data_IF_614452753807
#
_entry.id   IF_614452753807
#
_cell.length_a   1.000
_cell.length_b   1.000
_cell.length_c   1.000
_cell.angle_alpha   90.00
_cell.angle_beta   90.00
_cell.angle_gamma   90.00
#
_symmetry.space_group_name_H-M   'P 1'
#
loop_
_entity.id
_entity.type
_entity.pdbx_description
1 polymer ?
#
# COMPACT_ATOMS: atom_id res chain seq x y z
N UNK A 1 -48.09 -17.07 29.91
CA UNK A 1 -46.42 -17.13 29.19
C UNK A 1 -45.67 -16.23 30.07
N UNK A 2 -44.82 -16.86 30.79
CA UNK A 2 -43.87 -16.39 31.42
C UNK A 2 -42.89 -15.49 30.94
N UNK A 3 -42.59 -14.51 31.85
CA UNK A 3 -41.53 -13.91 31.79
C UNK A 3 -39.92 -14.09 31.60
N UNK A 4 -39.88 -14.28 29.95
CA UNK A 4 -38.40 -14.34 30.18
C UNK A 4 -37.36 -14.39 30.84
N UNK A 5 -37.46 -13.16 31.38
CA UNK A 5 -36.29 -12.23 32.57
C UNK A 5 -36.47 -13.04 33.85
N UNK A 6 -36.83 -14.21 34.04
CA UNK A 6 -37.32 -15.27 35.34
C UNK A 6 -36.24 -15.97 35.39
N UNK A 7 -34.98 -16.32 34.31
CA UNK A 7 -34.11 -17.35 34.48
C UNK A 7 -33.21 -15.94 34.87
N UNK A 8 -32.86 -15.15 35.17
CA UNK A 8 -32.35 -13.99 35.78
C UNK A 8 -32.08 -14.00 37.28
N UNK A 9 -33.54 -14.66 38.08
CA UNK A 9 -33.71 -14.89 39.13
C UNK A 9 -33.27 -16.01 39.87
N UNK A 10 -32.52 -17.08 39.35
CA UNK A 10 -32.32 -18.17 39.82
C UNK A 10 -30.99 -17.74 41.17
N UNK A 11 -30.59 -18.35 42.01
CA UNK A 11 -29.42 -18.03 43.19
C UNK A 11 -28.46 -18.82 42.54
N UNK A 12 -27.93 -18.70 41.54
CA UNK A 12 -26.51 -19.24 41.13
C UNK A 12 -25.65 -18.07 41.80
N UNK A 13 -25.06 -18.89 43.07
CA UNK A 13 -24.68 -18.52 44.08
C UNK A 13 -23.00 -18.29 43.36
N UNK A 14 -22.60 -17.00 43.71
CA UNK A 14 -21.25 -16.95 43.09
C UNK A 14 -20.16 -18.06 43.33
N UNK A 15 -19.27 -18.54 42.07
CA UNK A 15 -18.41 -19.53 42.30
C UNK A 15 -17.32 -18.82 42.88
N UNK A 16 -16.94 -19.49 44.09
CA UNK A 16 -15.52 -19.10 44.91
C UNK A 16 -14.78 -18.99 44.01
N UNK A 17 -13.50 -18.24 43.35
CA UNK A 17 -12.52 -18.61 42.83
C UNK A 17 -11.61 -20.07 43.14
N UNK A 18 -11.36 -21.04 42.67
CA UNK A 18 -10.25 -21.91 42.59
C UNK A 18 -9.12 -21.77 43.90
N UNK A 19 -9.27 -22.16 45.39
CA UNK A 19 -8.98 -22.05 46.16
C UNK A 19 -7.31 -22.10 45.88
N UNK A 20 -6.85 -23.14 45.11
CA UNK A 20 -5.42 -23.16 44.96
C UNK A 20 -4.78 -22.04 44.20
N UNK A 21 -5.58 -21.62 42.81
CA UNK A 21 -5.20 -19.96 42.36
C UNK A 21 -4.98 -18.52 43.18
N UNK A 22 -6.40 -18.87 44.49
CA UNK A 22 -6.32 -17.53 45.41
C UNK A 22 -5.30 -18.16 46.05
N UNK A 23 -4.70 -18.70 46.72
CA UNK A 23 -3.51 -19.02 47.49
C UNK A 23 -2.44 -18.63 46.59
N UNK A 24 -2.24 -19.01 45.34
CA UNK A 24 -1.41 -18.74 44.20
C UNK A 24 -0.97 -17.34 43.72
N UNK A 25 -1.91 -16.65 44.08
CA UNK A 25 -2.34 -15.21 43.41
C UNK A 25 -1.56 -14.26 44.63
N UNK A 26 -2.11 -14.57 46.02
CA UNK A 26 -1.72 -14.25 47.47
C UNK A 26 -0.43 -14.25 47.75
N UNK A 27 0.50 -15.24 47.44
CA UNK A 27 1.52 -15.77 47.55
C UNK A 27 2.33 -15.12 46.82
N UNK A 28 2.17 -14.61 45.33
CA UNK A 28 2.74 -13.91 44.69
C UNK A 28 2.69 -12.09 44.73
N UNK A 29 1.40 -11.45 45.96
CA UNK A 29 1.37 -10.58 45.25
C UNK A 29 1.68 -9.47 46.54
N UNK A 30 1.71 -11.26 48.20
CA UNK A 30 2.83 -11.00 48.71
C UNK A 30 3.98 -10.97 48.93
N UNK A 31 4.81 -11.68 47.72
CA UNK A 31 6.48 -11.27 47.38
C UNK A 31 6.54 -10.08 46.43
N UNK A 32 5.84 -9.91 46.02
CA UNK A 32 5.95 -8.18 45.33
C UNK A 32 6.10 -7.24 46.06
N UNK A 33 4.50 -7.44 47.25
CA UNK A 33 5.21 -6.10 48.04
C UNK A 33 5.91 -6.23 49.50
N UNK A 34 6.84 -7.37 49.36
CA UNK A 34 7.98 -6.96 50.69
C UNK A 34 9.46 -6.80 49.55
N UNK A 35 9.18 -6.57 48.59
CA UNK A 35 10.34 -6.07 47.76
C UNK A 35 10.86 -4.17 48.38
N UNK A 36 12.22 -4.27 48.74
CA UNK A 36 12.64 -3.05 49.06
C UNK A 36 11.84 -1.76 48.56
N UNK A 37 11.64 -0.61 48.51
CA UNK A 37 11.40 0.26 47.83
C UNK A 37 12.49 0.89 47.87
N UNK A 38 12.83 1.25 46.03
CA UNK A 38 14.27 1.86 45.26
C UNK A 38 15.23 0.63 44.66
N UNK A 39 14.66 -0.48 44.44
CA UNK A 39 15.51 -1.37 43.57
C UNK A 39 15.34 -0.67 42.45
N UNK A 40 16.08 0.06 41.63
CA UNK A 40 16.42 0.28 40.47
C UNK A 40 17.44 -0.47 39.72
N UNK A 41 17.27 -1.75 38.28
CA UNK A 41 18.53 -2.41 38.16
C UNK A 41 17.73 -3.61 37.74
N UNK A 42 17.17 -4.87 38.66
CA UNK A 42 16.91 -5.98 38.23
C UNK A 42 16.01 -6.31 37.06
N UNK A 43 16.72 -6.62 36.47
CA UNK A 43 16.43 -7.26 35.03
C UNK A 43 15.35 -8.36 35.08
N UNK A 44 14.57 -8.64 35.63
CA UNK A 44 13.66 -10.05 35.23
C UNK A 44 13.46 -10.19 33.87
N UNK A 45 14.72 -10.95 33.57
CA UNK A 45 14.76 -11.58 32.08
C UNK A 45 14.01 -12.74 31.53
N UNK A 46 12.99 -12.76 32.23
CA UNK A 46 12.05 -13.64 32.02
C UNK A 46 10.39 -13.15 32.04
N UNK A 47 10.53 -11.83 32.81
CA UNK A 47 8.96 -10.82 31.86
C UNK A 47 8.26 -10.22 31.38
N UNK A 48 9.59 -9.82 30.46
CA UNK A 48 9.22 -8.76 29.80
C UNK A 48 8.77 -9.72 28.06
N UNK A 49 9.61 -11.05 27.77
CA UNK A 49 9.17 -11.90 27.05
C UNK A 49 7.87 -12.54 27.19
N UNK A 50 7.48 -12.76 28.44
CA UNK A 50 6.88 -13.06 28.53
C UNK A 50 4.87 -12.05 28.58
N UNK A 51 5.81 -10.59 29.26
CA UNK A 51 4.14 -9.79 29.10
C UNK A 51 4.34 -9.27 27.22
N UNK A 52 5.29 -9.67 26.64
CA UNK A 52 5.15 -9.69 24.68
C UNK A 52 4.07 -10.82 24.58
N UNK A 53 4.10 -12.15 24.88
CA UNK A 53 3.35 -13.15 24.77
C UNK A 53 1.86 -12.96 25.38
N UNK A 54 1.93 -12.03 26.28
CA UNK A 54 0.49 -12.16 27.33
C UNK A 54 -0.11 -10.58 26.69
N UNK A 55 0.26 -9.52 25.37
CA UNK A 55 -0.03 -8.62 25.51
C UNK A 55 -0.37 -8.59 24.17
N UNK A 56 0.19 -9.49 23.28
CA UNK A 56 -0.12 -9.83 21.87
C UNK A 56 -1.37 -11.22 21.63
N UNK A 57 -1.86 -10.32 22.31
CA UNK A 57 -3.60 -11.21 21.85
C UNK A 57 -4.70 -10.43 21.21
N UNK A 58 -4.16 -10.04 20.21
CA UNK A 58 -5.21 -9.84 18.94
C UNK A 58 -5.26 -11.41 18.38
N UNK A 59 -5.64 -12.33 18.83
CA UNK A 59 -5.97 -13.53 17.81
C UNK A 59 -6.87 -12.58 17.21
N UNK A 60 -6.83 -12.88 15.90
CA UNK A 60 -7.26 -12.24 14.31
C UNK A 60 -8.76 -12.51 14.79
N UNK A 61 -9.72 -11.49 14.54
CA UNK A 61 -11.38 -11.89 15.09
C UNK A 61 -11.40 -12.85 14.19
N UNK A 62 -11.83 -13.99 15.08
CA UNK A 62 -12.89 -15.22 14.25
C UNK A 62 -13.68 -15.16 13.25
N UNK A 63 -13.47 -15.46 12.37
CA UNK A 63 -14.69 -15.46 10.93
C UNK A 63 -15.72 -14.89 11.18
N UNK A 64 -16.30 -14.14 11.35
CA UNK A 64 -17.94 -13.88 11.51
C UNK A 64 -18.89 -14.62 11.16
N UNK A 65 -18.64 -15.38 9.85
CA UNK A 65 -18.93 -16.77 9.24
C UNK A 65 -18.08 -17.55 8.75
N UNK A 66 -18.08 -18.53 8.67
CA UNK A 66 -17.50 -20.02 8.06
C UNK A 66 -18.02 -20.20 6.77
N UNK A 67 -17.50 -20.06 5.70
CA UNK A 67 -18.16 -20.06 4.02
C UNK A 67 -18.41 -21.36 4.05
N UNK A 68 -19.49 -21.64 3.69
CA UNK A 68 -20.26 -23.00 3.26
C UNK A 68 -20.18 -23.54 1.64
N UNK A 69 -19.23 -24.02 1.19
CA UNK A 69 -19.18 -23.75 -0.40
C UNK A 69 -19.85 -25.21 -0.95
N UNK A 70 -21.10 -24.81 -1.93
CA UNK A 70 -21.53 -25.95 -3.18
C UNK A 70 -20.53 -26.27 -4.21
N UNK A 71 -20.52 -27.40 -4.75
CA UNK A 71 -19.65 -27.81 -5.92
C UNK A 71 -20.16 -28.79 -6.30
N UNK A 72 -19.77 -29.04 -7.84
CA UNK A 72 -21.11 -30.04 -8.55
C UNK A 72 -20.16 -31.40 -8.53
N UNK A 73 -18.75 -31.52 -7.47
CA UNK A 73 -18.60 -32.64 -7.06
C UNK A 73 -17.58 -32.33 -5.74
N UNK A 74 -18.08 -32.91 -4.66
CA UNK A 74 -17.11 -32.65 -3.79
C UNK A 74 -16.16 -33.23 -2.95
N UNK A 75 -16.18 -34.24 -3.95
CA UNK A 75 -14.96 -35.61 -3.47
C UNK A 75 -13.31 -34.91 -4.74
N UNK A 76 -13.74 -34.52 -5.55
CA UNK A 76 -12.68 -33.91 -6.66
C UNK A 76 -12.35 -32.21 -5.66
N UNK A 77 -13.40 -31.36 -5.54
CA UNK A 77 -13.27 -30.27 -4.54
C UNK A 77 -11.94 -30.61 -3.55
N UNK A 78 -12.68 -31.50 -2.31
CA UNK A 78 -11.61 -31.77 -1.28
C UNK A 78 -10.06 -32.41 -1.80
N UNK A 79 -10.00 -33.23 -2.78
CA UNK A 79 -8.82 -33.64 -3.56
C UNK A 79 -8.02 -32.72 -3.91
N UNK A 80 -8.76 -31.32 -4.89
CA UNK A 80 -8.08 -30.39 -5.19
C UNK A 80 -7.36 -29.09 -4.42
N UNK A 81 -8.35 -29.00 -3.40
CA UNK A 81 -8.22 -28.12 -2.13
C UNK A 81 -7.02 -28.47 -1.04
N UNK A 82 -6.83 -29.90 -1.30
CA UNK A 82 -5.72 -30.55 -0.65
C UNK A 82 -4.52 -30.27 -1.35
N UNK A 83 -4.76 -30.79 -2.81
CA UNK A 83 -3.27 -30.67 -3.51
C UNK A 83 -2.75 -28.96 -3.46
N UNK A 84 -4.05 -28.11 -3.89
CA UNK A 84 -3.59 -26.72 -4.15
C UNK A 84 -3.27 -25.54 -3.07
N UNK A 85 -3.96 -25.83 -2.04
CA UNK A 85 -4.16 -25.08 -0.77
C UNK A 85 -3.65 -26.04 0.61
N UNK A 86 -3.00 -27.46 0.11
CA UNK A 86 -2.44 -27.59 2.11
C UNK A 86 -3.85 -28.10 2.65
N UNK A 87 -5.13 -28.33 2.07
CA UNK A 87 -6.30 -28.24 2.69
C UNK A 87 -6.30 -29.65 3.51
N UNK A 88 -6.28 -29.77 4.79
CA UNK A 88 -7.11 -30.87 5.43
C UNK A 88 -8.44 -31.24 5.52
N UNK A 89 -9.29 -32.66 5.30
CA UNK A 89 -10.54 -32.91 6.15
C UNK A 89 -10.48 -33.05 7.90
N UNK A 90 -11.26 -32.41 8.05
CA UNK A 90 -11.49 -32.94 9.40
C UNK A 90 -12.73 -34.06 9.62
N UNK A 91 -12.36 -34.61 10.27
CA UNK A 91 -12.93 -35.80 10.38
C UNK A 91 -13.38 -36.62 8.95
N UNK A 92 -14.46 -37.76 9.13
CA UNK A 92 -14.72 -38.33 7.84
C UNK A 92 -16.11 -37.41 7.31
N UNK A 93 -15.80 -37.15 5.44
CA UNK A 93 -17.15 -36.28 5.09
C UNK A 93 -18.25 -37.31 5.51
N UNK A 94 -19.99 -36.38 5.71
CA UNK A 94 -20.71 -36.87 5.84
C UNK A 94 -22.04 -36.96 3.94
N UNK A 95 -21.66 -38.60 4.13
CA UNK A 95 -22.09 -39.03 2.89
C UNK A 95 -23.90 -39.52 3.23
N UNK A 96 -24.04 -39.21 1.76
CA UNK A 96 -25.86 -38.87 2.19
C UNK A 96 -26.39 -41.02 1.50
N UNK A 97 -27.77 -41.20 1.72
CA UNK A 97 -27.80 -42.21 1.01
C UNK A 97 -27.07 -42.46 -0.49
N UNK A 98 -27.46 -41.38 -1.39
CA UNK A 98 -27.16 -40.82 -2.67
C UNK A 98 -25.80 -41.03 -3.17
N UNK A 99 -24.59 -41.39 -2.26
CA UNK A 99 -23.26 -41.29 -2.27
C UNK A 99 -22.45 -40.33 -2.48
N UNK A 100 -23.55 -38.67 -2.51
CA UNK A 100 -23.61 -37.57 -2.44
C UNK A 100 -22.50 -36.94 -0.84
N UNK A 101 -21.84 -35.83 -0.89
CA UNK A 101 -21.47 -35.35 -0.16
C UNK A 101 -22.13 -34.92 0.80
N UNK A 102 -23.01 -34.38 1.96
CA UNK A 102 -23.81 -33.41 2.33
C UNK A 102 -23.26 -32.89 3.33
N UNK A 103 -21.90 -32.62 3.60
CA UNK A 103 -21.33 -32.22 4.66
C UNK A 103 -19.59 -32.51 4.51
N UNK A 104 -18.55 -32.04 4.37
CA UNK A 104 -17.14 -31.76 4.68
C UNK A 104 -16.71 -31.11 5.20
N UNK A 105 -15.80 -30.75 6.40
CA UNK A 105 -14.69 -29.70 6.95
C UNK A 105 -13.29 -29.66 6.70
N UNK A 106 -13.13 -28.97 6.10
CA UNK A 106 -11.88 -28.67 5.78
C UNK A 106 -10.94 -27.56 6.84
N UNK A 107 -9.66 -27.79 6.96
CA UNK A 107 -8.61 -27.04 7.67
C UNK A 107 -8.06 -26.60 6.64
N UNK A 108 -7.66 -25.07 6.05
CA UNK A 108 -7.24 -24.45 5.14
C UNK A 108 -6.29 -23.05 6.00
N UNK A 109 -5.17 -22.90 5.82
CA UNK A 109 -4.49 -21.66 5.99
C UNK A 109 -5.24 -21.01 7.69
N UNK A 110 -4.79 -22.16 8.51
CA UNK A 110 -5.54 -22.07 9.95
C UNK A 110 -7.22 -21.50 10.35
N UNK A 111 -7.98 -21.81 8.92
CA UNK A 111 -9.55 -21.47 9.20
C UNK A 111 -9.91 -22.68 8.94
N UNK A 112 -11.78 -22.54 9.12
CA UNK A 112 -12.17 -23.92 9.24
C UNK A 112 -13.31 -23.26 7.19
N UNK A 113 -13.41 -23.95 6.56
CA UNK A 113 -14.75 -24.12 5.57
C UNK A 113 -15.45 -24.99 5.28
N UNK A 114 -16.26 -25.14 5.13
CA UNK A 114 -17.41 -26.37 5.03
C UNK A 114 -17.79 -26.06 3.25
N UNK A 115 -17.90 -27.37 3.03
CA UNK A 115 -18.36 -27.98 1.35
C UNK A 115 -19.15 -29.21 1.66
N UNK A 116 -19.98 -29.08 0.28
CA UNK A 116 -20.59 -30.05 0.13
C UNK A 116 -20.99 -29.80 -1.52
N UNK A 117 -21.56 -31.43 -1.99
CA UNK A 117 -21.89 -31.89 -3.44
C UNK A 117 -23.52 -30.31 -3.37
N UNK A 118 -24.06 -30.01 -4.85
CA UNK A 118 -25.23 -29.46 -5.03
C UNK A 118 -26.05 -30.28 -4.86
N UNK A 119 -27.15 -29.80 -4.19
CA UNK A 119 -28.58 -30.11 -4.30
C UNK A 119 -29.48 -28.92 -4.81
N UNK A 120 -29.79 -29.21 -6.27
CA UNK A 120 -30.43 -28.27 -7.15
C UNK A 120 -31.95 -28.39 -7.04
N UNK A 121 -32.25 -29.61 -6.39
CA UNK A 121 -33.55 -30.04 -5.87
C UNK A 121 -34.37 -28.94 -4.69
N UNK A 122 -33.66 -28.57 -3.88
CA UNK A 122 -33.16 -27.64 -2.94
C UNK A 122 -33.02 -26.47 -3.00
N UNK A 123 -32.61 -25.98 -4.46
CA UNK A 123 -31.65 -25.03 -4.87
C UNK A 123 -30.25 -24.49 -4.34
N UNK A 124 -30.01 -25.86 -3.83
CA UNK A 124 -28.53 -25.28 -3.49
C UNK A 124 -27.74 -26.34 -4.42
N UNK A 125 -26.45 -24.90 -5.44
CA UNK A 125 -26.09 -24.89 -6.63
C UNK A 125 -24.70 -24.62 -6.53
N UNK A 126 -23.98 -25.26 -7.17
CA UNK A 126 -22.36 -24.37 -7.98
C UNK A 126 -22.56 -23.13 -8.19
N UNK A 127 -21.63 -22.71 -8.27
CA UNK A 127 -21.34 -20.88 -8.66
C UNK A 127 -22.02 -21.39 -10.14
N UNK A 128 -22.98 -20.69 -10.88
CA UNK A 128 -22.78 -20.29 -12.39
C UNK A 128 -21.76 -20.06 -13.24
N UNK A 129 -20.93 -20.84 -14.20
CA UNK A 129 -19.98 -20.48 -15.61
C UNK A 129 -19.88 -18.81 -15.27
N UNK A 130 -18.99 -18.27 -14.79
CA UNK A 130 -18.61 -16.93 -14.87
C UNK A 130 -19.58 -15.83 -14.10
N UNK A 131 -19.74 -16.69 -13.29
CA UNK A 131 -20.46 -15.76 -11.86
C UNK A 131 -20.38 -15.90 -10.41
N UNK A 132 -19.81 -14.80 -10.20
CA UNK A 132 -19.14 -14.28 -8.69
C UNK A 132 -20.35 -13.67 -8.16
N UNK A 133 -20.74 -14.41 -7.06
CA UNK A 133 -21.36 -13.78 -5.94
C UNK A 133 -20.65 -13.61 -4.41
N UNK A 134 -19.36 -14.22 -4.41
CA UNK A 134 -18.49 -13.68 -3.22
C UNK A 134 -17.30 -13.98 -3.89
N UNK A 135 -16.46 -13.14 -3.33
CA UNK A 135 -14.86 -13.66 -3.09
C UNK A 135 -14.33 -13.97 -1.90
N UNK A 136 -13.66 -15.74 -2.11
CA UNK A 136 -12.83 -16.23 -0.19
C UNK A 136 -11.66 -15.57 -0.39
N UNK A 137 -10.77 -14.62 0.49
CA UNK A 137 -9.30 -14.64 0.75
C UNK A 137 -8.94 -15.53 1.68
N UNK A 138 -7.62 -15.39 1.13
CA UNK A 138 -7.19 -16.65 1.53
C UNK A 138 -5.38 -16.48 1.13
N UNK A 139 -5.14 -16.48 3.16
CA UNK A 139 -4.24 -16.21 3.60
C UNK A 139 -2.94 -17.37 3.09
N UNK A 140 -2.01 -17.28 2.27
CA UNK A 140 -0.55 -17.93 1.83
C UNK A 140 0.56 -17.66 1.70
N UNK A 141 1.54 -18.58 2.48
CA UNK A 141 2.74 -18.31 2.67
C UNK A 141 3.77 -18.02 0.96
N UNK A 142 3.34 -18.24 -0.13
CA UNK A 142 3.65 -17.99 -0.96
C UNK A 142 2.87 -17.96 -2.16
N UNK A 143 2.12 -16.72 -2.55
CA UNK A 143 1.60 -16.20 -3.43
C UNK A 143 1.41 -17.03 -4.62
N UNK A 144 2.87 -16.64 -5.56
CA UNK A 144 3.51 -17.29 -6.97
C UNK A 144 3.56 -18.72 -6.38
N UNK A 145 3.72 -19.28 -6.02
CA UNK A 145 3.77 -20.91 -6.15
C UNK A 145 2.38 -21.35 -5.21
N UNK A 146 2.06 -20.90 -5.33
CA UNK A 146 0.41 -21.20 -4.90
C UNK A 146 -0.62 -20.96 -6.16
N UNK A 147 -0.48 -19.86 -6.79
CA UNK A 147 -0.64 -19.32 -8.36
C UNK A 147 -0.40 -20.69 -9.18
N UNK A 148 0.65 -20.93 -9.08
CA UNK A 148 1.34 -21.73 -10.06
C UNK A 148 0.55 -23.09 -9.91
N UNK A 149 0.71 -23.17 -8.58
CA UNK A 149 0.00 -24.60 -8.03
C UNK A 149 -1.18 -24.66 -9.01
N UNK A 150 -2.14 -23.83 -8.34
CA UNK A 150 -3.74 -24.11 -9.16
C UNK A 150 -3.95 -23.73 -10.47
N UNK A 151 -2.81 -22.94 -11.15
CA UNK A 151 -2.88 -22.72 -12.86
C UNK A 151 -2.87 -24.25 -13.41
N UNK A 152 -1.53 -25.13 -12.51
CA UNK A 152 -1.16 -26.32 -12.96
C UNK A 152 -2.20 -27.39 -12.92
N UNK A 153 -3.52 -27.04 -11.62
CA UNK A 153 -4.40 -27.88 -11.71
C UNK A 153 -5.65 -27.40 -11.89
N UNK A 154 -6.14 -26.76 -13.03
CA UNK A 154 -6.75 -26.15 -13.89
C UNK A 154 -7.52 -24.94 -13.21
N UNK A 155 -7.61 -24.26 -12.28
CA UNK A 155 -7.70 -22.86 -11.98
C UNK A 155 -8.00 -21.78 -12.97
N UNK A 156 -8.59 -20.93 -13.16
CA UNK A 156 -8.07 -20.29 -14.15
C UNK A 156 -7.52 -18.72 -13.36
N UNK A 157 -6.39 -18.43 -13.75
CA UNK A 157 -6.24 -17.09 -13.44
C UNK A 157 -7.03 -15.72 -13.55
N UNK A 158 -7.17 -15.38 -13.24
CA UNK A 158 -7.90 -14.00 -13.35
C UNK A 158 -7.49 -12.56 -13.30
N UNK A 159 -6.09 -13.01 -12.16
CA UNK A 159 -5.18 -11.33 -12.02
C UNK A 159 -3.35 -12.10 -11.82
N UNK A 160 -2.64 -11.77 -12.30
CA UNK A 160 -1.53 -12.53 -11.89
C UNK A 160 -0.85 -11.61 -10.75
N UNK A 161 -0.07 -12.56 -10.31
CA UNK A 161 1.23 -11.19 -8.59
C UNK A 161 0.99 -10.30 -9.04
N UNK A 162 0.53 -9.64 -8.16
CA UNK A 162 1.13 -8.17 -7.69
C UNK A 162 1.26 -7.77 -6.36
N UNK A 163 2.01 -6.71 -6.10
CA UNK A 163 2.32 -6.16 -4.96
C UNK A 163 1.50 -4.75 -4.69
N UNK A 164 0.71 -4.39 -3.91
CA UNK A 164 0.14 -3.63 -3.14
C UNK A 164 -0.38 -3.86 -1.51
N UNK A 165 -0.49 -2.61 -0.74
CA UNK A 165 -0.93 -2.28 0.16
C UNK A 165 0.14 -3.51 1.45
N UNK A 166 1.70 -3.76 1.27
CA UNK A 166 2.19 -4.49 1.95
C UNK A 166 2.22 -6.24 1.82
N UNK A 167 1.27 -6.39 0.80
CA UNK A 167 1.16 -8.00 0.65
C UNK A 167 1.30 -8.02 -0.98
N UNK A 168 1.34 -9.56 -1.15
CA UNK A 168 1.44 -10.18 -3.02
C UNK A 168 -0.02 -10.68 -2.77
N UNK A 169 -0.33 -9.88 -3.95
CA UNK A 169 -1.79 -10.52 -4.27
C UNK A 169 -1.91 -11.59 -5.56
N UNK A 170 -2.77 -12.36 -5.61
CA UNK A 170 -3.47 -12.76 -6.79
C UNK A 170 -4.89 -12.83 -6.62
N UNK A 171 -5.44 -13.23 -8.02
CA UNK A 171 -6.80 -13.88 -8.13
C UNK A 171 -7.23 -15.13 -8.90
N UNK A 172 -7.97 -16.02 -8.43
CA UNK A 172 -8.34 -17.01 -9.56
C UNK A 172 -9.94 -17.67 -8.77
N UNK A 173 -9.99 -18.23 -10.29
CA UNK A 173 -11.49 -18.65 -10.33
C UNK A 173 -11.29 -20.88 -10.04
N UNK A 174 -11.44 -21.32 -8.84
CA UNK A 174 -11.38 -22.99 -8.74
C UNK A 174 -12.17 -23.38 -10.36
N UNK A 175 -11.60 -24.62 -10.50
CA UNK A 175 -12.54 -25.48 -10.96
C UNK A 175 -13.95 -25.78 -11.33
N UNK A 176 -14.22 -25.30 -9.70
CA UNK A 176 -15.76 -25.93 -9.31
C UNK A 176 -16.59 -23.97 -9.43
N UNK A 177 -16.17 -23.03 -9.77
CA UNK A 177 -16.23 -21.75 -10.35
C UNK A 177 -16.22 -20.85 -8.77
N UNK A 178 -15.13 -21.47 -7.74
CA UNK A 178 -15.16 -20.44 -6.54
C UNK A 178 -14.29 -19.69 -7.21
N UNK A 179 -14.22 -18.12 -6.77
CA UNK A 179 -13.37 -16.87 -6.82
C UNK A 179 -12.68 -16.89 -5.70
N UNK A 180 -11.17 -16.69 -5.42
CA UNK A 180 -10.49 -17.38 -4.57
C UNK A 180 -9.17 -15.80 -4.77
N UNK A 181 -8.46 -14.94 -3.78
CA UNK A 181 -8.09 -13.88 -3.51
C UNK A 181 -6.70 -14.41 -2.92
N UNK A 182 -5.75 -14.62 -3.24
CA UNK A 182 -4.56 -15.25 -2.61
C UNK A 182 -3.81 -13.63 -2.31
N UNK A 183 -3.26 -14.10 -0.93
CA UNK A 183 -2.63 -12.82 -0.03
C UNK A 183 -1.45 -13.41 0.72
N UNK A 184 -0.74 -13.38 0.39
CA UNK A 184 1.06 -13.98 0.44
C UNK A 184 1.82 -12.72 0.87
N UNK A 185 2.99 -13.13 1.59
CA UNK A 185 4.11 -11.75 1.75
C UNK A 185 4.46 -11.26 1.12
N UNK A 186 5.27 -10.23 0.84
CA UNK A 186 5.73 -9.53 -0.07
C UNK A 186 7.23 -10.20 -0.38
N UNK A 187 7.75 -9.93 -1.66
CA UNK A 187 8.16 -11.14 -1.98
C UNK A 187 10.09 -10.33 -1.59
N UNK A 188 10.08 -8.61 -1.57
CA UNK A 188 11.36 -8.50 -1.09
C UNK A 188 12.27 -8.55 -2.55
N UNK A 189 11.59 -8.89 -3.58
CA UNK A 189 12.28 -8.58 -5.00
C UNK A 189 12.03 -7.07 -4.95
N UNK A 190 13.09 -6.31 -5.34
CA UNK A 190 12.92 -4.57 -6.12
C UNK A 190 11.90 -5.12 -7.19
N UNK A 191 10.91 -4.82 -7.48
CA UNK A 191 10.37 -4.39 -8.75
C UNK A 191 11.51 -3.74 -9.61
N UNK A 192 11.70 -3.33 -11.06
CA UNK A 192 12.71 -2.65 -11.53
C UNK A 192 11.88 -1.41 -11.85
N UNK A 193 12.12 -0.35 -12.44
CA UNK A 193 11.25 1.18 -12.68
C UNK A 193 11.18 0.98 -13.72
N UNK A 194 10.02 1.21 -13.98
CA UNK A 194 8.67 0.91 -14.74
C UNK A 194 8.66 1.90 -16.34
N UNK A 195 8.81 2.15 -17.49
CA UNK A 195 8.14 3.33 -18.02
C UNK A 195 7.41 3.95 -17.92
N UNK A 196 7.66 5.08 -17.48
CA UNK A 196 6.57 6.49 -17.20
C UNK A 196 6.58 6.35 -15.28
N UNK A 197 7.45 5.66 -14.87
CA UNK A 197 7.32 6.08 -13.69
C UNK A 197 8.07 7.44 -13.55
N UNK A 198 8.59 7.88 -11.63
CA UNK A 198 9.65 9.18 -11.80
C UNK A 198 10.66 8.56 -10.93
N UNK A 199 11.58 8.83 -11.87
CA UNK A 199 12.91 7.83 -11.24
C UNK A 199 14.05 8.96 -10.19
N UNK A 200 13.81 10.37 -10.59
CA UNK A 200 14.37 11.58 -9.97
C UNK A 200 13.49 12.88 -10.05
N UNK A 201 13.37 13.20 -8.93
CA UNK A 201 12.76 14.95 -8.89
C UNK A 201 14.01 15.69 -8.15
N UNK A 202 13.61 16.80 -8.63
CA UNK A 202 14.36 18.29 -7.91
C UNK A 202 13.91 19.15 -8.10
N UNK A 203 13.89 19.87 -6.81
CA UNK A 203 13.35 21.00 -6.15
C UNK A 203 14.13 22.31 -6.73
N UNK A 204 13.73 23.19 -7.78
CA UNK A 204 14.69 24.06 -8.73
C UNK A 204 13.46 25.59 -7.96
N UNK A 205 14.46 26.57 -6.94
CA UNK A 205 15.24 27.25 -6.42
C UNK A 205 15.27 28.27 -6.61
N UNK A 206 15.99 29.61 -6.73
CA UNK A 206 16.53 30.55 -6.51
C UNK A 206 17.97 30.38 -5.50
N UNK A 207 17.89 29.79 -4.88
CA UNK A 207 19.18 29.08 -3.77
C UNK A 207 19.37 28.12 -2.99
N UNK A 208 20.07 27.17 -3.74
CA UNK A 208 19.74 25.72 -3.15
C UNK A 208 20.23 25.62 -1.48
N UNK A 209 21.11 26.89 -1.27
CA UNK A 209 21.42 26.22 -0.06
C UNK A 209 20.44 27.18 1.17
N UNK A 210 19.87 27.76 0.54
CA UNK A 210 18.74 28.18 1.56
C UNK A 210 17.67 27.40 1.63
N UNK A 211 17.02 26.53 0.42
CA UNK A 211 16.44 25.34 0.44
C UNK A 211 16.69 24.52 0.82
N UNK A 212 17.91 24.01 0.99
CA UNK A 212 18.52 22.91 2.09
C UNK A 212 18.58 22.93 3.41
N UNK A 213 18.74 24.24 3.95
CA UNK A 213 18.38 24.73 4.97
C UNK A 213 17.19 24.27 5.59
N UNK A 214 15.99 24.83 4.74
CA UNK A 214 14.55 25.13 5.20
C UNK A 214 13.89 23.41 4.84
N UNK A 215 14.41 22.85 4.19
CA UNK A 215 14.05 21.41 3.77
C UNK A 215 14.49 20.74 4.85
N UNK A 216 15.79 21.20 5.32
CA UNK A 216 16.80 20.36 6.49
C UNK A 216 15.75 20.60 7.73
N UNK A 217 15.06 21.57 8.52
CA UNK A 217 14.77 21.91 9.64
C UNK A 217 12.96 21.22 8.99
N UNK A 218 12.34 21.34 8.09
CA UNK A 218 11.01 21.13 7.77
C UNK A 218 10.89 19.06 7.60
N UNK A 219 11.61 18.98 6.83
CA UNK A 219 11.81 17.60 6.33
C UNK A 219 12.23 16.48 6.80
N UNK A 220 13.42 17.44 7.64
CA UNK A 220 14.96 16.58 8.13
C UNK A 220 15.94 15.86 7.39
N UNK A 221 15.68 16.32 6.10
CA UNK A 221 16.97 16.28 5.09
C UNK A 221 17.95 16.91 4.87
N UNK A 222 19.01 15.30 5.15
CA UNK A 222 20.68 15.63 4.88
C UNK A 222 20.69 16.33 3.41
N UNK A 223 21.56 17.22 3.27
CA UNK A 223 21.94 17.67 1.37
C UNK A 223 23.27 17.23 1.39
N UNK A 224 23.39 17.03 0.20
CA UNK A 224 25.02 17.27 -0.24
C UNK A 224 25.27 18.23 -1.29
N UNK A 225 26.08 18.79 -0.94
CA UNK A 225 25.85 20.31 -2.07
C UNK A 225 26.74 19.87 -3.15
N UNK A 226 28.09 18.79 -2.72
CA UNK A 226 28.58 18.14 -3.59
C UNK A 226 28.03 17.60 -5.09
N UNK A 227 26.94 16.55 -4.75
CA UNK A 227 26.25 16.07 -5.81
C UNK A 227 25.32 16.76 -5.41
N UNK A 228 24.98 17.49 -5.19
CA UNK A 228 23.33 18.49 -5.33
C UNK A 228 22.31 17.56 -4.97
N UNK A 229 22.41 16.81 -4.36
CA UNK A 229 21.02 15.49 -3.70
C UNK A 229 21.10 15.56 -2.30
N UNK A 230 19.87 15.09 -1.64
CA UNK A 230 19.12 14.54 -0.66
C UNK A 230 19.93 13.10 -0.33
N UNK A 231 20.25 13.40 0.41
CA UNK A 231 20.84 11.79 0.36
C UNK A 231 20.29 10.75 2.23
N UNK A 232 18.95 11.52 2.54
CA UNK A 232 18.06 11.02 4.00
C UNK A 232 17.16 10.82 3.49
N UNK A 233 16.99 9.97 1.79
CA UNK A 233 15.65 10.08 1.12
C UNK A 233 15.73 8.31 0.03
N UNK A 234 15.00 7.87 0.00
CA UNK A 234 15.47 6.28 -1.08
C UNK A 234 14.94 6.52 -2.29
N UNK A 235 13.93 7.62 -2.60
CA UNK A 235 13.88 7.99 -3.72
C UNK A 235 15.17 9.23 -4.26
N UNK A 236 15.72 9.38 -5.00
CA UNK A 236 16.84 10.41 -5.77
C UNK A 236 16.35 11.63 -5.28
N UNK A 237 16.23 12.13 -4.76
CA UNK A 237 15.86 14.02 -4.45
C UNK A 237 17.06 15.12 -4.96
N UNK A 238 17.27 16.34 -6.22
CA UNK A 238 17.39 16.92 -6.30
C UNK A 238 17.33 18.26 -5.77
N UNK A 239 18.35 19.56 -5.36
CA UNK A 239 17.99 20.96 -5.25
C UNK A 239 18.82 21.61 -5.97
N UNK A 240 18.55 22.36 -6.71
CA UNK A 240 19.04 23.31 -7.87
C UNK A 240 18.99 24.79 -7.69
N UNK A 241 19.58 25.05 -7.73
CA UNK A 241 19.56 26.56 -8.07
C UNK A 241 19.40 27.03 -9.70
N UNK A 242 18.08 28.14 -9.63
CA UNK A 242 17.62 28.31 -11.17
C UNK A 242 17.08 29.73 -10.79
N UNK A 243 17.72 30.97 -12.21
CA UNK A 243 17.31 32.07 -12.32
C UNK A 243 15.77 32.38 -12.84
N UNK A 244 15.66 31.10 -13.62
CA UNK A 244 14.48 31.41 -14.55
C UNK A 244 12.94 30.32 -14.03
N UNK A 245 13.30 28.92 -13.48
CA UNK A 245 12.39 28.16 -13.22
C UNK A 245 12.19 27.98 -11.74
N UNK A 246 11.03 27.57 -11.31
CA UNK A 246 10.72 27.50 -9.73
C UNK A 246 9.79 26.17 -9.06
N UNK A 247 9.73 25.62 -8.67
CA UNK A 247 9.02 24.43 -8.34
C UNK A 247 9.79 22.99 -8.49
N UNK A 248 9.20 21.71 -8.94
CA UNK A 248 9.58 21.15 -9.08
C UNK A 248 9.92 20.18 -10.02
N UNK A 249 10.97 19.96 -10.78
CA UNK A 249 11.64 19.00 -12.23
C UNK A 249 10.86 17.36 -11.88
N UNK A 250 10.25 16.64 -12.63
CA UNK A 250 9.81 15.70 -13.02
C UNK A 250 10.88 14.92 -13.76
N UNK A 251 11.86 13.76 -13.18
CA UNK A 251 12.52 13.06 -14.39
C UNK A 251 11.56 11.19 -14.80
N UNK A 252 11.07 11.03 -15.65
CA UNK A 252 10.07 9.82 -15.77
C UNK A 252 11.56 8.91 -16.66
N UNK A 253 11.15 8.14 -16.14
CA UNK A 253 12.08 6.70 -16.61
C UNK A 253 11.33 6.25 -18.01
N UNK A 254 12.16 6.23 -19.12
CA UNK A 254 11.73 5.71 -20.29
C UNK A 254 12.82 4.44 -20.98
N UNK A 255 12.33 3.49 -21.44
CA UNK A 255 12.63 2.09 -22.12
C UNK A 255 13.64 2.66 -22.84
N UNK A 256 13.44 3.64 -23.96
CA UNK A 256 14.31 3.80 -25.03
C UNK A 256 14.47 5.81 -25.31
N UNK A 257 15.85 6.11 -25.03
CA UNK A 257 16.02 7.46 -24.99
C UNK A 257 15.63 8.06 -26.59
N UNK A 258 16.21 7.70 -27.64
CA UNK A 258 15.92 8.71 -29.18
C UNK A 258 14.58 7.61 -29.43
N UNK A 259 13.99 7.08 -28.93
CA UNK A 259 12.32 6.88 -29.53
C UNK A 259 11.72 7.68 -28.03
N UNK A 260 12.03 8.12 -27.01
CA UNK A 260 11.24 9.20 -26.19
C UNK A 260 11.80 10.59 -26.82
N UNK A 261 12.59 10.75 -27.49
CA UNK A 261 13.10 12.12 -27.94
C UNK A 261 12.11 12.68 -29.33
N UNK A 262 11.95 11.01 -30.06
CA UNK A 262 11.31 11.89 -31.32
C UNK A 262 9.89 11.90 -31.06
N UNK A 263 9.26 10.76 -29.62
CA UNK A 263 7.99 10.71 -29.43
C UNK A 263 7.83 12.60 -28.72
N UNK A 264 8.94 12.89 -28.33
CA UNK A 264 8.50 14.66 -27.44
C UNK A 264 8.56 15.28 -28.54
N UNK A 265 9.49 15.14 -29.76
CA UNK A 265 9.22 16.08 -30.85
C UNK A 265 8.10 16.38 -31.70
N UNK A 266 7.50 15.01 -31.64
CA UNK A 266 6.12 14.32 -32.62
C UNK A 266 4.94 15.03 -31.76
N UNK A 267 5.14 15.05 -30.66
CA UNK A 267 3.74 15.73 -29.60
C UNK A 267 3.89 17.22 -29.38
N UNK A 268 4.71 18.11 -30.44
CA UNK A 268 5.31 19.32 -30.01
C UNK A 268 5.41 20.12 -29.25
N UNK A 269 6.71 18.70 -28.40
CA UNK A 269 7.39 19.58 -27.27
C UNK A 269 8.61 19.89 -27.60
N UNK A 270 9.74 20.16 -26.91
CA UNK A 270 10.91 20.62 -26.85
C UNK A 270 12.51 19.66 -26.55
N UNK A 271 13.28 19.19 -27.00
CA UNK A 271 13.97 18.17 -26.37
C UNK A 271 15.88 19.29 -26.43
N UNK A 272 16.47 19.04 -25.41
CA UNK A 272 17.62 19.21 -25.12
C UNK A 272 18.51 18.44 -25.53
N UNK A 273 19.93 18.87 -24.79
CA UNK A 273 20.75 17.55 -25.41
C UNK A 273 21.08 16.74 -24.60
N UNK A 274 21.49 15.64 -25.16
CA UNK A 274 21.48 14.47 -23.80
C UNK A 274 22.87 14.55 -22.67
N UNK A 275 22.70 14.11 -21.60
CA UNK A 275 23.61 14.07 -20.59
C UNK A 275 23.53 12.83 -20.03
N UNK A 276 24.71 12.71 -19.46
CA UNK A 276 25.42 11.37 -18.64
C UNK A 276 24.82 11.50 -17.27
N UNK A 277 24.00 11.35 -16.44
CA UNK A 277 23.92 10.83 -14.60
C UNK A 277 24.71 9.59 -14.44
N UNK A 278 25.10 9.35 -13.04
CA UNK A 278 25.30 8.06 -12.43
C UNK A 278 24.05 7.10 -12.49
N UNK A 279 22.83 7.42 -12.64
CA UNK A 279 21.58 6.92 -12.42
C UNK A 279 21.18 6.56 -14.09
N UNK A 280 21.68 7.31 -14.68
CA UNK A 280 21.20 6.73 -16.50
C UNK A 280 21.30 8.51 -17.30
N UNK A 281 21.05 8.09 -18.33
CA UNK A 281 21.51 8.81 -19.52
C UNK A 281 19.99 9.66 -19.41
N UNK A 282 20.03 11.11 -19.74
CA UNK A 282 18.82 12.13 -19.34
C UNK A 282 18.61 13.10 -20.41
N UNK A 283 17.42 13.22 -21.01
CA UNK A 283 17.40 14.43 -21.80
C UNK A 283 16.08 15.11 -21.24
N UNK A 284 16.73 15.94 -21.06
CA UNK A 284 15.97 17.58 -20.38
C UNK A 284 14.80 17.89 -22.00
N UNK A 285 13.51 18.17 -21.47
CA UNK A 285 12.25 18.31 -22.07
C UNK A 285 11.46 19.13 -21.63
N UNK A 286 10.64 20.33 -22.50
CA UNK A 286 9.53 20.67 -22.51
C UNK A 286 8.05 20.73 -23.04
N UNK A 287 7.43 20.34 -22.56
CA UNK A 287 5.86 19.79 -23.00
C UNK A 287 5.57 21.12 -24.08
N UNK A 288 4.54 21.11 -24.58
CA UNK A 288 3.07 21.72 -25.55
C UNK A 288 3.20 22.99 -24.90
N UNK A 289 2.69 22.95 -23.23
CA UNK A 289 2.17 24.05 -22.76
C UNK A 289 3.53 24.73 -22.26
N UNK A 290 4.68 24.21 -21.91
CA UNK A 290 6.05 25.10 -21.62
C UNK A 290 6.41 24.33 -20.03
N UNK A 291 5.20 23.55 -19.79
CA UNK A 291 6.28 22.77 -18.35
C UNK A 291 7.55 22.40 -18.45
N UNK A 292 8.37 22.40 -18.21
CA UNK A 292 9.80 21.66 -18.11
C UNK A 292 9.42 20.84 -17.46
N UNK A 293 10.57 18.92 -18.03
CA UNK A 293 10.53 17.77 -17.63
C UNK A 293 11.54 17.25 -17.88
N UNK A 294 12.55 16.09 -17.10
CA UNK A 294 13.04 15.45 -18.36
C UNK A 294 12.44 13.84 -18.59
N UNK A 295 13.57 13.24 -18.88
CA UNK A 295 13.31 11.81 -19.21
C UNK A 295 14.85 10.71 -19.30
N UNK A 296 14.86 9.72 -18.26
CA UNK A 296 16.29 8.68 -18.45
C UNK A 296 15.80 7.66 -19.14
N UNK A 297 16.78 7.23 -19.15
CA UNK A 297 16.85 5.82 -19.34
C UNK A 297 17.48 5.02 -18.25
N UNK A 298 16.69 4.18 -17.35
CA UNK A 298 17.14 3.42 -16.17
C UNK A 298 18.52 2.52 -16.17
N UNK A 299 19.55 3.11 -14.88
CA UNK A 299 20.57 1.51 -15.66
C UNK A 299 19.64 0.24 -14.98
N UNK A 300 20.49 -0.85 -15.44
CA UNK A 300 19.78 -2.29 -15.22
C UNK A 300 20.19 -2.80 -13.59
N UNK A 301 18.32 -2.73 -13.58
CA UNK A 301 18.14 -3.29 -12.04
C UNK A 301 18.02 -1.92 -10.94
N UNK A 302 17.84 -0.73 -11.61
CA UNK A 302 17.28 0.29 -10.67
C UNK A 302 15.98 0.09 -10.31
N UNK A 303 15.57 0.06 -8.71
CA UNK A 303 14.77 -0.33 -8.60
C UNK A 303 13.43 0.85 -8.66
N UNK A 304 12.06 0.36 -8.32
CA UNK A 304 11.44 0.90 -8.79
C UNK A 304 10.71 1.62 -7.54
N UNK A 305 10.49 2.98 -7.52
CA UNK A 305 10.00 4.05 -6.33
C UNK A 305 9.35 3.43 -5.85
N UNK A 306 8.78 3.73 -3.95
CA UNK A 306 7.82 3.48 -3.76
C UNK A 306 6.52 4.25 -4.17
N UNK A 307 5.47 3.82 -4.02
CA UNK A 307 4.09 4.28 -3.92
C UNK A 307 3.68 5.52 -3.20
N UNK A 308 3.61 5.28 -1.96
CA UNK A 308 3.62 6.53 -0.79
C UNK A 308 4.64 7.01 -0.34
N UNK A 309 6.21 6.90 -0.75
CA UNK A 309 7.19 6.73 0.04
C UNK A 309 7.09 6.42 1.37
N UNK A 310 8.52 5.81 1.86
CA UNK A 310 8.41 5.04 2.84
C UNK A 310 8.98 4.96 4.24
N UNK A 311 8.93 6.82 4.39
CA UNK A 311 9.34 7.05 6.03
C UNK A 311 8.81 8.78 5.36
N UNK A 312 8.97 8.96 7.20
CA UNK A 312 9.37 10.96 6.91
C UNK A 312 10.22 11.52 5.85
N UNK A 313 9.78 12.86 5.26
CA UNK A 313 10.40 13.32 4.25
C UNK A 313 10.87 12.72 2.67
N UNK A 314 9.95 11.79 2.53
CA UNK A 314 9.78 11.11 0.98
C UNK A 314 8.69 11.72 0.28
N UNK A 315 8.92 11.44 -0.90
CA UNK A 315 7.78 11.85 -2.22
C UNK A 315 6.64 10.45 -2.02
N UNK A 316 5.08 11.47 -1.37
CA UNK A 316 4.06 10.08 -1.38
C UNK A 316 3.32 10.40 -2.98
N UNK A 317 2.66 11.99 -3.34
CA UNK A 317 2.24 12.44 -4.36
C UNK A 317 3.04 12.93 -5.31
N UNK A 318 2.38 13.51 -6.68
CA UNK A 318 2.71 14.35 -7.51
C UNK A 318 1.31 14.73 -8.00
N UNK A 319 1.44 16.21 -7.43
CA UNK A 319 -0.19 16.86 -8.46
C UNK A 319 0.24 17.74 -9.38
N UNK A 320 0.08 17.45 -10.50
CA UNK A 320 0.44 18.34 -12.10
C UNK A 320 -0.60 19.52 -11.85
N UNK A 321 -0.74 20.46 -11.65
CA UNK A 321 -1.59 21.60 -12.01
C UNK A 321 -0.87 22.28 -13.76
N UNK A 322 -2.19 22.22 -14.29
CA UNK A 322 -1.81 22.24 -15.88
C UNK A 322 -3.07 23.24 -16.38
N UNK A 323 -3.25 24.19 -17.62
CA UNK A 323 -3.67 24.98 -18.02
C UNK A 323 -4.97 23.71 -18.78
N UNK A 324 -4.77 22.97 -19.47
CA UNK A 324 -5.75 22.05 -20.11
C UNK A 324 -5.62 20.91 -20.13
N UNK A 325 -5.96 19.74 -18.97
CA UNK A 325 -5.50 18.34 -18.71
C UNK A 325 -5.99 17.50 -19.99
N UNK A 326 -6.45 17.98 -21.03
CA UNK A 326 -6.63 17.38 -22.61
C UNK A 326 -5.84 17.13 -22.86
N UNK A 327 -4.77 18.57 -23.18
CA UNK A 327 -3.29 18.34 -24.12
C UNK A 327 -2.30 17.81 -23.28
N UNK A 328 -2.34 17.87 -21.55
CA UNK A 328 -1.08 17.48 -20.67
C UNK A 328 -1.35 15.42 -20.96
N UNK A 329 -2.84 15.42 -21.13
CA UNK A 329 -2.79 13.89 -21.03
C UNK A 329 -2.62 13.57 -22.68
N UNK A 330 -2.46 13.89 -23.58
CA UNK A 330 -3.06 13.29 -25.04
C UNK A 330 -0.82 13.01 -25.35
N UNK A 331 -0.30 14.45 -24.95
CA UNK A 331 1.06 14.61 -24.67
C UNK A 331 1.57 13.49 -23.70
N UNK A 332 1.82 13.41 -22.64
CA UNK A 332 1.82 12.36 -21.65
C UNK A 332 1.53 10.86 -21.55
N UNK A 333 0.29 10.55 -22.85
CA UNK A 333 -0.26 9.16 -23.07
C UNK A 333 0.76 8.65 -24.08
N UNK A 334 1.72 9.83 -25.17
CA UNK A 334 2.27 9.45 -26.27
C UNK A 334 3.68 9.43 -25.65
N UNK A 335 4.12 9.91 -24.80
CA UNK A 335 5.95 9.67 -24.61
C UNK A 335 5.87 8.71 -23.18
N UNK A 336 5.11 8.74 -22.61
CA UNK A 336 5.34 7.86 -21.43
C UNK A 336 4.13 6.66 -21.04
N UNK A 337 2.98 6.17 -22.02
CA UNK A 337 1.95 5.37 -22.36
C UNK A 337 1.62 5.24 -21.01
N UNK A 338 1.04 6.61 -20.73
CA UNK A 338 0.44 6.97 -19.43
C UNK A 338 -1.34 6.90 -19.98
N UNK A 339 -1.94 5.99 -18.72
CA UNK A 339 -3.46 6.07 -19.01
C UNK A 339 -3.76 6.80 -17.94
N UNK A 340 -5.24 6.96 -17.74
CA UNK A 340 -6.20 7.60 -16.81
C UNK A 340 -7.15 7.45 -16.49
N UNK A 341 -7.44 8.09 -15.09
CA UNK A 341 -8.83 7.92 -14.93
C UNK A 341 -9.22 9.29 -14.42
N UNK A 342 -10.50 9.42 -14.19
CA UNK A 342 -11.46 10.27 -13.81
C UNK A 342 -10.93 10.93 -12.01
N UNK A 343 -10.35 11.89 -11.82
CA UNK A 343 -10.36 12.23 -10.59
C UNK A 343 -12.02 12.71 -9.74
N UNK A 344 -11.59 13.42 -8.83
CA UNK A 344 -12.46 13.39 -7.85
C UNK A 344 -13.24 15.25 -7.46
N UNK A 345 -12.55 15.71 -8.78
CA UNK A 345 -12.63 17.11 -9.19
C UNK A 345 -12.89 17.28 -10.65
N UNK A 346 -13.49 18.22 -10.85
CA UNK A 346 -13.88 19.23 -12.22
C UNK A 346 -12.39 19.02 -13.06
N UNK A 347 -12.12 18.35 -14.15
CA UNK A 347 -10.91 18.29 -14.71
C UNK A 347 -9.52 17.93 -14.15
N UNK A 348 -10.54 16.69 -12.93
CA UNK A 348 -9.26 15.91 -12.33
C UNK A 348 -9.09 14.98 -13.14
N UNK A 349 -7.71 14.16 -12.95
CA UNK A 349 -6.88 13.26 -13.35
C UNK A 349 -6.09 11.97 -12.49
N UNK A 350 -6.18 10.97 -12.53
CA UNK A 350 -5.38 10.18 -11.79
C UNK A 350 -4.73 9.16 -12.89
N UNK A 351 -2.83 9.42 -12.79
CA UNK A 351 -2.34 8.17 -13.50
C UNK A 351 -2.09 7.09 -13.53
N UNK A 352 -2.62 6.15 -13.83
CA UNK A 352 -2.89 4.81 -13.71
C UNK A 352 -0.93 3.83 -13.79
N UNK A 353 -1.32 3.15 -12.48
CA UNK A 353 -0.11 2.63 -12.07
C UNK A 353 1.06 2.92 -12.34
N UNK A 354 1.66 4.36 -12.13
CA UNK A 354 2.80 4.96 -12.05
C UNK A 354 2.91 5.06 -10.44
N UNK A 355 4.44 5.36 -10.50
CA UNK A 355 5.22 5.16 -9.14
C UNK A 355 6.05 6.92 -9.13
N UNK A 356 5.96 7.18 -8.11
CA UNK A 356 4.80 7.56 -7.08
C UNK A 356 3.70 8.33 -7.79
N UNK A 357 2.25 7.45 -6.78
CA UNK A 357 1.11 8.13 -7.58
C UNK A 357 1.47 9.56 -7.77
N UNK A 358 0.69 9.97 -9.27
CA UNK A 358 0.72 11.05 -10.38
C UNK A 358 -1.07 11.53 -10.02
N UNK A 359 -1.10 12.98 -10.01
CA UNK A 359 -2.57 12.97 -10.05
C UNK A 359 -2.44 14.59 -11.12
N UNK A 360 -3.63 14.97 -12.32
CA UNK A 360 -3.56 16.25 -12.63
C UNK A 360 -4.82 17.23 -12.53
N UNK A 361 -4.66 18.17 -11.95
CA UNK A 361 -5.53 19.16 -12.13
C UNK A 361 -5.75 20.27 -12.62
N UNK A 362 -6.86 20.16 -13.94
CA UNK A 362 -7.17 20.61 -15.38
C UNK A 362 -7.59 22.03 -14.98
N UNK A 363 -7.91 23.03 -15.33
CA UNK A 363 -8.28 24.37 -15.60
C UNK A 363 -7.55 25.56 -14.94
N UNK A 364 -5.72 25.26 -14.66
CA UNK A 364 -4.83 26.40 -13.81
C UNK A 364 -4.64 27.38 -14.52
N UNK A 365 -4.31 28.33 -14.43
CA UNK A 365 -3.84 30.19 -14.53
C UNK A 365 -2.11 29.33 -15.40
N UNK A 366 -1.57 28.79 -14.29
CA UNK A 366 -0.50 28.37 -15.15
C UNK A 366 0.29 26.88 -14.49
N UNK A 367 0.82 26.35 -15.65
CA UNK A 367 1.71 24.74 -14.76
C UNK A 367 2.28 25.12 -14.05
N UNK A 368 2.11 24.07 -13.07
CA UNK A 368 3.14 23.57 -12.08
C UNK A 368 2.84 22.27 -11.32
N UNK A 369 4.19 22.46 -10.94
CA UNK A 369 4.56 20.48 -10.25
C UNK A 369 4.86 20.82 -8.89
N UNK A 370 3.52 20.18 -8.06
CA UNK A 370 3.64 20.60 -6.26
C UNK A 370 3.77 19.05 -6.05
N UNK A 371 4.52 18.64 -5.01
CA UNK A 371 4.95 17.55 -4.26
C UNK A 371 4.27 17.52 -3.32
N UNK A 372 4.03 15.78 -2.69
CA UNK A 372 3.30 16.16 -1.63
C UNK A 372 4.13 15.06 -0.27
N UNK A 373 4.95 15.84 0.34
CA UNK A 373 5.81 14.76 1.11
C UNK A 373 5.47 14.60 2.59
N UNK A 374 5.82 13.17 2.82
CA UNK A 374 5.63 12.81 4.04
C UNK A 374 6.06 13.39 5.53
N UNK A 375 5.05 13.17 6.25
CA UNK A 375 5.71 13.46 8.20
C UNK A 375 4.84 12.99 8.76
N UNK A 376 5.87 12.81 9.72
CA UNK A 376 5.01 12.30 10.91
C UNK A 376 3.84 12.84 11.65
N UNK A 377 3.95 14.28 11.74
CA UNK A 377 2.93 15.10 12.16
C UNK A 377 3.17 16.57 11.49
N UNK A 378 1.43 16.33 10.39
CA UNK A 378 1.96 17.87 9.75
C UNK A 378 1.23 19.27 10.87
N UNK A 379 0.43 19.50 11.49
CA UNK A 379 0.36 20.25 13.08
C UNK A 379 2.31 20.81 13.33
N UNK A 380 2.84 19.75 13.44
CA UNK A 380 4.46 20.10 14.11
C UNK A 380 4.83 20.27 13.13
N UNK A 381 5.21 19.93 11.40
CA UNK A 381 5.80 20.32 10.70
C UNK A 381 5.52 21.55 10.16
N UNK A 382 3.79 22.01 9.90
CA UNK A 382 3.35 23.46 9.95
C UNK A 382 4.15 24.63 10.47
N UNK A 383 4.29 24.27 11.93
CA UNK A 383 5.10 25.00 12.56
C UNK A 383 6.56 25.33 12.80
N UNK A 384 7.38 24.44 11.54
CA UNK A 384 8.65 24.62 11.34
C UNK A 384 8.52 25.46 10.20
N UNK A 385 7.61 25.18 9.08
CA UNK A 385 7.37 25.90 7.93
C UNK A 385 7.23 27.52 7.99
N UNK A 386 6.73 27.65 9.00
CA UNK A 386 6.34 29.09 9.92
C UNK A 386 7.86 29.66 10.60
N UNK A 387 8.75 28.87 11.43
CA UNK A 387 9.75 29.06 11.79
C UNK A 387 10.78 29.22 10.98
N UNK A 388 10.93 28.59 9.58
CA UNK A 388 12.04 28.65 8.20
C UNK A 388 11.46 29.78 7.80
N UNK A 389 10.16 30.61 7.85
CA UNK A 389 9.93 31.75 7.13
C UNK A 389 9.29 31.17 5.75
N UNK A 390 8.58 29.93 5.98
CA UNK A 390 7.77 30.03 4.61
C UNK A 390 6.49 30.38 5.25
N UNK A 391 5.12 29.81 4.07
CA UNK A 391 4.21 30.08 4.14
C UNK A 391 3.21 29.12 4.20
N UNK A 392 2.24 28.93 5.10
CA UNK A 392 1.31 28.19 5.09
C UNK A 392 -0.26 28.88 4.07
N UNK A 393 -0.27 28.21 2.84
CA UNK A 393 -1.57 28.70 2.28
C UNK A 393 -2.83 27.58 2.15
N UNK A 394 -2.96 26.88 3.02
CA UNK A 394 -3.86 25.76 3.23
C UNK A 394 -3.26 24.87 4.23
N UNK A 395 -4.40 25.91 5.87
CA UNK A 395 -4.09 24.86 7.30
C UNK A 395 -4.36 23.34 7.36
N UNK A 396 -3.71 22.81 8.14
CA UNK A 396 -3.93 21.50 8.77
C UNK A 396 -5.04 20.96 8.40
N UNK A 397 -5.99 20.29 7.65
CA UNK A 397 -6.79 19.57 7.66
C UNK A 397 -7.00 17.97 7.27
N UNK A 398 -8.12 17.20 7.79
CA UNK A 398 -8.07 15.57 7.39
C UNK A 398 -8.74 15.82 6.27
N UNK A 399 -8.40 14.58 5.25
CA UNK A 399 -8.91 14.06 4.18
C UNK A 399 -9.04 12.66 4.33
N UNK A 400 -9.54 12.03 3.54
CA UNK A 400 -9.93 10.99 3.34
C UNK A 400 -8.73 10.00 3.48
N UNK A 401 -7.35 10.58 2.84
CA UNK A 401 -5.96 9.78 2.80
C UNK A 401 -5.08 10.25 3.81
N UNK A 402 -5.67 11.00 5.01
CA UNK A 402 -4.32 11.60 5.92
C UNK A 402 -5.04 13.21 6.09
N UNK A 403 -4.00 13.49 6.87
CA UNK A 403 -4.11 14.89 7.76
C UNK A 403 -2.87 15.76 6.27
N UNK A 404 -3.04 16.86 5.82
CA UNK A 404 -2.46 17.52 5.18
C UNK A 404 -2.18 18.74 4.71
N UNK A 405 -1.40 19.65 4.83
CA UNK A 405 -1.17 21.12 4.43
C UNK A 405 -0.70 21.57 3.51
N UNK A 406 -1.23 22.77 3.05
CA UNK A 406 -0.27 23.61 1.40
C UNK A 406 0.45 24.01 2.20
N UNK A 407 1.62 24.27 1.63
CA UNK A 407 2.87 25.16 1.76
C UNK A 407 3.59 25.64 1.07
N UNK A 408 4.06 27.06 1.17
CA UNK A 408 5.34 27.27 0.38
C UNK A 408 6.64 27.85 1.09
N UNK A 409 8.09 27.22 0.59
CA UNK A 409 9.32 27.51 1.72
C UNK A 409 8.88 28.98 1.04
N UNK A 410 10.54 29.22 1.61
CA UNK A 410 11.02 30.70 2.09
C UNK A 410 11.79 31.37 1.18
N UNK A 411 11.22 30.63 -0.17
CA UNK A 411 11.39 30.84 -1.67
C UNK A 411 9.86 31.04 -2.74
N UNK A 412 9.27 30.62 -2.33
CA UNK A 412 7.57 30.74 -2.46
C UNK A 412 7.29 29.31 -3.84
N UNK A 413 8.13 28.15 -3.50
CA UNK A 413 8.02 26.46 -4.02
C UNK A 413 6.95 26.20 -3.33
N UNK A 414 5.98 26.01 -3.81
CA UNK A 414 4.83 25.26 -3.40
C UNK A 414 4.73 24.03 -3.30
N UNK A 415 4.36 22.69 -1.86
CA UNK A 415 4.13 21.55 -1.29
C UNK A 415 3.29 21.62 -0.64
N UNK A 416 2.87 20.27 -0.54
CA UNK A 416 2.22 19.58 0.69
C UNK A 416 3.33 18.70 1.20
N UNK A 417 2.18 18.80 2.97
CA UNK A 417 2.91 17.81 3.80
C UNK A 417 1.68 16.85 3.80
N UNK A 418 2.01 15.52 4.17
CA UNK A 418 1.10 14.67 4.55
C UNK A 418 1.73 13.80 5.63
N UNK A 419 0.65 13.71 6.81
CA UNK A 419 0.86 12.32 7.81
C UNK A 419 -0.45 11.41 7.25
N UNK A 420 0.33 10.02 6.81
CA UNK A 420 -1.00 9.08 6.53
C UNK A 420 -1.52 8.52 7.63
N UNK A 421 -2.63 8.01 7.43
CA UNK A 421 -3.29 8.21 8.34
C UNK A 421 -2.98 6.28 8.21
N UNK A 422 -2.83 6.15 8.86
CA UNK A 422 -2.54 4.30 9.83
C UNK A 422 -3.80 3.65 10.11
#
# INVERSE_FOLDING_TARGET
MSDPLDVLRGDDLPVHPDPAFAARLRARLESALNLPTGTEGVTMSGTAAVLDELTSDQAPPRPAAVPYLTVPDARAAIAWYGDVFEATVVGAPVEMDDGRIGHAELLIAGGVLYLADEYPEIGLKAPSPQGVSVSLQLSVDDTDATLERARRHGAQVQREPYENYGARNAAIIDPFGHRWMLHGPVTGTAVPIQHGDTGFVSVWVPDADRAAAFYGHVLGWTYDPATRRVTSTDMPIGIVSSDSRQGMLCCYAVTDLDAARQSILDGGGRVGDRREEDFGAVLDATDPSGLAFAVFQPNPGTPRPALNGTGPGELSYITQFVPDSATFRAFYSRVLFWTFEPGRIDDGWGVRETRPMTGIAGGNTEAAVVPMWTVEDVDAAVERVREAGGTVLEEPSNQPYGRSAMCADDQGVRFYLLAISV
#
